data_IF_869660714122
#
_entry.id   IF_869660714122
#
_cell.length_a   1.000
_cell.length_b   1.000
_cell.length_c   1.000
_cell.angle_alpha   90.00
_cell.angle_beta   90.00
_cell.angle_gamma   90.00
#
_symmetry.space_group_name_H-M   'P 1'
#
loop_
_entity.id
_entity.type
_entity.pdbx_description
1 polymer ?
#
# COMPACT_ATOMS: atom_id res chain seq x y z
N UNK A 1 -8.08 -6.49 -8.73
CA UNK A 1 -7.60 -5.00 -9.16
C UNK A 1 -6.80 -4.93 -10.38
N UNK A 2 -7.40 -4.11 -11.11
CA UNK A 2 -6.67 -3.74 -12.75
C UNK A 2 -5.63 -2.52 -12.03
N UNK A 3 -4.41 -2.82 -12.10
CA UNK A 3 -3.84 -1.42 -11.38
C UNK A 3 -2.53 -1.37 -12.93
N UNK A 4 -2.84 0.11 -13.16
CA UNK A 4 -1.86 0.79 -14.24
C UNK A 4 -0.47 1.04 -13.81
N UNK A 5 -0.30 1.45 -12.46
CA UNK A 5 0.91 1.28 -11.85
C UNK A 5 1.29 1.70 -10.14
N UNK A 6 1.97 1.32 -9.57
CA UNK A 6 1.99 1.61 -8.16
C UNK A 6 3.52 2.77 -7.69
N UNK A 7 3.60 2.97 -6.85
CA UNK A 7 4.47 4.28 -6.64
C UNK A 7 4.47 4.41 -4.90
N UNK A 8 5.69 4.39 -4.67
CA UNK A 8 6.24 4.71 -3.33
C UNK A 8 6.09 6.43 -3.30
N UNK A 9 5.23 6.91 -2.34
CA UNK A 9 5.31 8.02 -1.96
C UNK A 9 6.03 8.64 -0.74
N UNK A 10 7.25 9.16 -0.48
CA UNK A 10 7.98 9.37 0.81
C UNK A 10 7.63 10.49 1.67
N UNK A 11 6.56 11.32 0.92
CA UNK A 11 6.52 12.76 1.64
C UNK A 11 5.30 12.54 3.03
N UNK A 12 4.81 10.88 2.02
CA UNK A 12 3.14 10.38 3.18
C UNK A 12 3.79 9.03 3.60
N UNK A 13 4.77 8.55 3.41
CA UNK A 13 5.42 6.81 3.56
C UNK A 13 3.84 5.98 3.18
N UNK A 14 4.15 6.28 2.13
CA UNK A 14 2.63 5.49 1.14
C UNK A 14 2.94 4.86 0.07
N UNK A 15 1.78 4.02 -0.70
CA UNK A 15 1.67 3.21 -1.27
C UNK A 15 0.60 4.00 -2.49
N UNK A 16 1.12 5.03 -3.48
CA UNK A 16 -0.02 5.32 -4.31
C UNK A 16 -0.32 4.48 -5.06
N UNK A 17 -1.59 4.22 -5.86
CA UNK A 17 -2.00 2.64 -6.55
C UNK A 17 -2.78 4.18 -7.66
N UNK A 18 -2.51 3.91 -8.96
CA UNK A 18 -3.17 4.47 -9.82
C UNK A 18 -3.92 3.19 -10.98
N UNK A 19 -5.01 2.79 -11.07
CA UNK A 19 -5.92 2.17 -10.93
C UNK A 19 -7.19 2.60 -12.68
N UNK A 20 -6.99 1.72 -13.02
CA UNK A 20 -7.83 1.62 -14.71
C UNK A 20 -8.99 2.28 -14.48
N UNK A 21 -9.56 2.13 -13.39
CA UNK A 21 -11.14 2.74 -12.91
C UNK A 21 -10.80 4.55 -12.81
N UNK A 22 -9.67 5.01 -13.08
CA UNK A 22 -9.51 6.73 -13.05
C UNK A 22 -9.61 7.45 -11.65
N UNK A 23 -9.38 6.33 -10.85
CA UNK A 23 -8.87 6.97 -9.44
C UNK A 23 -7.44 6.49 -8.52
N UNK A 24 -7.01 7.21 -7.57
CA UNK A 24 -5.51 7.13 -6.96
C UNK A 24 -6.23 6.62 -5.64
N UNK A 25 -5.50 5.03 -5.41
CA UNK A 25 -5.60 4.76 -4.04
C UNK A 25 -4.31 5.34 -3.07
N UNK A 26 -4.74 5.31 -1.99
CA UNK A 26 -2.99 4.93 -0.81
C UNK A 26 -3.44 4.28 0.40
N UNK A 27 -2.24 3.52 0.12
CA UNK A 27 -2.08 2.60 1.41
C UNK A 27 -1.04 3.22 1.93
N UNK A 28 -1.49 3.98 3.28
CA UNK A 28 -0.64 4.31 4.45
C UNK A 28 0.62 2.81 4.75
N UNK A 29 1.62 3.24 4.46
CA UNK A 29 2.26 1.70 5.23
C UNK A 29 2.32 1.58 6.87
N UNK A 30 2.57 2.67 7.42
CA UNK A 30 3.01 2.68 8.32
C UNK A 30 1.40 2.04 9.28
N UNK A 31 0.62 2.52 8.95
CA UNK A 31 -0.34 2.05 9.52
C UNK A 31 -1.11 0.82 8.94
N UNK A 32 -0.48 0.38 7.43
CA UNK A 32 -0.98 -0.97 7.27
C UNK A 32 0.06 -2.02 7.98
N UNK A 33 1.48 -1.50 8.47
CA UNK A 33 2.38 -2.32 9.12
C UNK A 33 1.98 -2.58 10.65
N UNK A 34 1.38 -1.55 11.36
CA UNK A 34 1.25 -1.68 12.61
C UNK A 34 0.07 -2.32 12.78
N UNK A 35 -0.92 -2.20 11.62
CA UNK A 35 -2.31 -3.04 11.88
C UNK A 35 -1.88 -4.45 11.56
N UNK A 36 -0.90 -5.25 10.69
CA UNK A 36 -0.60 -6.51 10.36
C UNK A 36 0.23 -6.98 11.69
N UNK A 37 0.26 -6.29 13.15
CA UNK A 37 1.43 -6.12 13.89
C UNK A 37 2.52 -7.34 13.22
N UNK A 38 3.25 -6.44 12.56
CA UNK A 38 4.93 -6.77 11.76
C UNK A 38 5.89 -6.71 12.81
N UNK A 39 6.86 -7.57 12.80
CA UNK A 39 8.23 -7.59 13.94
C UNK A 39 9.01 -6.44 13.45
N UNK A 40 9.95 -5.73 13.47
CA UNK A 40 10.86 -4.71 13.43
C UNK A 40 11.88 -5.15 12.41
N UNK A 41 12.30 -6.61 12.03
CA UNK A 41 12.42 -7.08 10.77
C UNK A 41 12.04 -6.99 9.51
N UNK A 42 10.55 -7.50 9.36
CA UNK A 42 9.60 -7.52 9.14
C UNK A 42 9.25 -6.08 8.29
N UNK A 43 9.44 -5.10 9.30
CA UNK A 43 9.14 -3.79 9.19
C UNK A 43 10.01 -3.28 8.02
N UNK A 44 11.60 -3.36 8.60
CA UNK A 44 12.62 -2.93 7.83
C UNK A 44 12.27 -3.52 6.13
N UNK A 45 12.40 -5.20 5.93
CA UNK A 45 12.23 -5.47 5.00
C UNK A 45 10.93 -5.03 4.11
N UNK A 46 10.26 -4.89 4.86
CA UNK A 46 8.91 -4.06 3.91
C UNK A 46 9.08 -2.99 3.24
N UNK A 47 9.57 -1.64 4.37
CA UNK A 47 10.07 -0.66 4.30
C UNK A 47 11.38 -0.77 2.48
N UNK A 48 12.02 -1.46 2.80
CA UNK A 48 12.89 -1.64 1.20
C UNK A 48 11.85 -2.29 0.31
N UNK A 49 11.37 -3.16 0.24
CA UNK A 49 10.51 -3.37 -0.77
C UNK A 49 9.32 -2.27 -1.05
N UNK A 50 8.84 -1.53 -0.32
CA UNK A 50 8.02 -0.70 -0.67
C UNK A 50 8.93 0.55 -1.68
N UNK A 51 10.05 0.80 -1.31
CA UNK A 51 10.80 1.79 -2.11
C UNK A 51 11.22 1.01 -3.36
N UNK A 52 12.08 -0.17 -3.63
CA UNK A 52 12.66 -0.86 -4.35
C UNK A 52 11.34 -1.20 -5.24
N UNK A 53 10.02 -1.85 -5.13
CA UNK A 53 9.60 -2.46 -5.75
C UNK A 53 7.81 -2.42 -4.92
N UNK A 54 7.17 -1.20 -5.54
CA UNK A 54 6.27 -0.89 -4.74
C UNK A 54 4.68 -1.77 -5.44
N UNK A 55 4.53 -2.17 -6.23
CA UNK A 55 3.93 -3.31 -6.56
C UNK A 55 3.83 -3.95 -6.04
N UNK A 56 4.86 -4.96 -5.79
CA UNK A 56 5.15 -5.92 -5.34
C UNK A 56 4.73 -6.07 -3.72
N UNK A 57 5.00 -4.74 -3.18
CA UNK A 57 4.75 -4.38 -1.72
C UNK A 57 3.13 -4.39 -1.64
N UNK A 58 2.62 -3.81 -2.91
CA UNK A 58 1.07 -3.35 -2.76
C UNK A 58 0.42 -5.23 -2.89
N UNK A 59 0.71 -5.96 -3.76
CA UNK A 59 0.30 -7.16 -3.83
C UNK A 59 0.22 -8.09 -2.51
N UNK A 60 1.88 -7.78 -1.57
CA UNK A 60 1.41 -8.22 -0.53
C UNK A 60 0.56 -8.03 0.67
N UNK A 61 0.85 -6.68 0.96
CA UNK A 61 0.01 -5.95 1.42
C UNK A 61 -1.68 -5.86 1.47
N UNK A 62 -2.12 -6.05 0.42
CA UNK A 62 -3.08 -6.01 0.12
C UNK A 62 -3.67 -7.09 0.12
N UNK A 63 -3.05 -8.05 -0.01
CA UNK A 63 -3.58 -9.70 0.44
C UNK A 63 -3.75 -9.40 1.63
N UNK A 64 -2.98 -9.52 2.46
CA UNK A 64 -2.51 -9.48 3.89
C UNK A 64 -3.94 -8.99 4.84
N UNK A 65 -4.05 -7.33 4.06
CA UNK A 65 -4.87 -6.46 4.78
C UNK A 65 -6.32 -6.89 4.52
N UNK A 66 -6.78 -7.96 3.25
CA UNK A 66 -8.06 -9.00 3.10
C UNK A 66 -8.18 -9.57 3.91
N UNK A 67 -7.51 -10.13 4.42
CA UNK A 67 -7.09 -11.30 4.97
C UNK A 67 -7.74 -10.74 6.37
N UNK A 68 -7.13 -9.58 7.03
CA UNK A 68 -7.50 -9.42 8.50
C UNK A 68 -8.54 -8.28 8.41
N UNK A 69 -9.31 -8.00 7.31
CA UNK A 69 -10.42 -7.06 7.72
C UNK A 69 -10.14 -5.70 7.73
N UNK A 70 -9.12 -5.55 7.39
CA UNK A 70 -8.17 -3.98 7.21
C UNK A 70 -8.37 -3.23 6.71
N UNK A 71 -8.74 -3.41 5.54
CA UNK A 71 -8.90 -2.80 4.11
C UNK A 71 -9.43 -1.52 3.81
N UNK A 72 -10.60 -1.51 4.89
CA UNK A 72 -10.97 0.04 5.10
C UNK A 72 -11.09 1.36 5.97
N UNK A 73 -10.09 0.79 6.53
CA UNK A 73 -9.20 1.52 7.38
C UNK A 73 -7.95 1.97 7.18
N UNK A 74 -6.92 1.41 6.26
CA UNK A 74 -5.57 1.46 5.99
C UNK A 74 -5.55 2.11 4.65
N UNK A 75 -6.84 1.51 3.58
CA UNK A 75 -6.78 1.45 2.53
C UNK A 75 -7.80 3.13 1.86
N UNK A 76 -7.78 4.34 0.93
CA UNK A 76 -8.61 5.09 0.74
C UNK A 76 -8.48 5.92 -0.42
N UNK A 77 -9.13 6.16 -1.42
CA UNK A 77 -9.79 6.40 -2.34
C UNK A 77 -8.71 8.37 -2.12
N UNK A 78 -7.92 8.21 -2.73
CA UNK A 78 -7.40 9.89 -2.60
C UNK A 78 -7.55 11.07 -3.82
N UNK A 79 -8.15 10.04 -4.97
CA UNK A 79 -8.05 11.18 -5.90
C UNK A 79 -8.39 10.87 -7.19
N UNK A 80 -8.69 11.30 -8.59
CA UNK A 80 -8.74 11.34 -9.65
C UNK A 80 -7.70 11.34 -10.43
N UNK A 81 -7.01 10.66 -11.27
CA UNK A 81 -5.91 11.34 -12.23
C UNK A 81 -6.63 11.55 -13.62
N UNK A 82 -5.74 12.29 -14.37
CA UNK A 82 -6.57 12.63 -15.48
C UNK A 82 -6.34 11.40 -16.57
#
# INVERSE_FOLDING_TARGET
MNIIYAAYNIYHNSIDICTYAGYILRIDCAKAEKGLKTTPDSESALNILAIDNPLEYHDYIWMELYKCGLMQRIVWKFGKYP
#
